data_IF_997607717141
#
_entry.id   IF_997607717141
#
_cell.length_a   1.000
_cell.length_b   1.000
_cell.length_c   1.000
_cell.angle_alpha   90.00
_cell.angle_beta   90.00
_cell.angle_gamma   90.00
#
_symmetry.space_group_name_H-M   'P 1'
#
loop_
_entity.id
_entity.type
_entity.pdbx_description
1 polymer ?
#
# COMPACT_ATOMS: atom_id res chain seq x y z
N UNK A 1 -19.09 -1.40 20.52
CA UNK A 1 -19.48 -1.34 19.40
C UNK A 1 -19.58 -2.91 18.79
N UNK A 2 -20.38 -3.04 17.68
CA UNK A 2 -21.02 -4.38 17.66
C UNK A 2 -20.90 -4.21 16.16
N UNK A 3 -20.33 -5.14 15.49
CA UNK A 3 -19.35 -5.48 14.05
C UNK A 3 -20.01 -6.25 13.42
N UNK A 4 -21.13 -6.77 12.18
CA UNK A 4 -21.08 -8.35 11.86
C UNK A 4 -20.26 -8.52 10.87
N UNK A 5 -19.56 -9.53 10.96
CA UNK A 5 -18.54 -10.25 9.95
C UNK A 5 -19.82 -11.13 8.63
N UNK A 6 -19.14 -11.66 7.71
CA UNK A 6 -19.15 -12.42 6.87
C UNK A 6 -19.01 -14.05 7.65
N UNK A 7 -19.71 -14.80 7.38
CA UNK A 7 -19.26 -16.55 7.82
C UNK A 7 -17.61 -16.60 7.76
N UNK A 8 -17.38 -16.40 6.54
CA UNK A 8 -15.72 -16.68 6.41
C UNK A 8 -15.15 -15.79 7.65
N UNK A 9 -15.21 -14.49 7.41
CA UNK A 9 -14.37 -13.70 7.80
C UNK A 9 -14.58 -14.07 9.69
N UNK A 10 -15.67 -14.42 10.22
CA UNK A 10 -15.92 -15.21 11.42
C UNK A 10 -14.85 -16.23 11.63
N UNK A 11 -14.58 -17.13 10.75
CA UNK A 11 -14.32 -18.57 10.80
C UNK A 11 -12.32 -17.46 10.99
N UNK A 12 -11.90 -17.08 10.16
CA UNK A 12 -10.92 -16.53 10.19
C UNK A 12 -10.16 -15.79 11.44
N UNK A 13 -11.04 -15.18 11.60
CA UNK A 13 -11.05 -14.30 12.78
C UNK A 13 -10.80 -15.33 14.09
N UNK A 14 -11.95 -16.85 14.21
CA UNK A 14 -11.60 -17.65 15.39
C UNK A 14 -10.42 -17.97 15.09
N UNK A 15 -9.75 -18.81 14.18
CA UNK A 15 -8.68 -19.41 13.92
C UNK A 15 -7.53 -18.80 14.26
N UNK A 16 -7.53 -16.94 14.12
CA UNK A 16 -6.32 -16.39 14.90
C UNK A 16 -6.75 -16.26 16.24
N UNK A 17 -7.56 -16.29 17.14
CA UNK A 17 -7.85 -16.57 18.37
C UNK A 17 -7.58 -17.70 18.59
N UNK A 18 -8.02 -18.83 18.18
CA UNK A 18 -7.41 -20.17 18.47
C UNK A 18 -6.26 -20.85 18.43
N UNK A 19 -5.72 -20.28 17.86
CA UNK A 19 -4.55 -20.17 17.34
C UNK A 19 -3.20 -19.92 18.69
N UNK A 20 -3.79 -18.92 20.00
CA UNK A 20 -2.99 -18.29 21.10
C UNK A 20 -2.52 -17.03 20.66
N UNK A 21 -2.47 -16.65 19.47
CA UNK A 21 -1.66 -15.33 18.78
C UNK A 21 -2.66 -14.17 18.95
N UNK A 22 -3.90 -13.99 19.41
CA UNK A 22 -4.48 -12.84 20.02
C UNK A 22 -5.36 -13.58 20.99
N UNK A 23 -5.88 -12.62 21.89
CA UNK A 23 -6.86 -12.71 23.19
C UNK A 23 -8.08 -12.61 23.14
N UNK A 24 -8.61 -12.13 21.75
CA UNK A 24 -9.67 -12.18 21.45
C UNK A 24 -9.96 -11.48 20.27
N UNK A 25 -11.67 -11.50 19.43
CA UNK A 25 -11.56 -11.10 18.04
C UNK A 25 -11.46 -9.42 17.87
N UNK A 26 -11.43 -8.74 19.24
CA UNK A 26 -11.59 -6.94 19.31
C UNK A 26 -9.89 -6.89 18.84
N UNK A 27 -8.92 -7.84 18.94
CA UNK A 27 -7.79 -7.31 19.14
C UNK A 27 -7.13 -7.88 17.36
N UNK A 28 -7.56 -8.85 16.68
CA UNK A 28 -7.62 -8.80 15.47
C UNK A 28 -8.31 -8.19 14.30
N UNK A 29 -9.26 -7.39 14.64
CA UNK A 29 -9.81 -6.58 13.78
C UNK A 29 -8.74 -5.53 13.51
N UNK A 30 -8.69 -4.82 15.12
CA UNK A 30 -7.59 -3.75 15.34
C UNK A 30 -6.76 -3.67 14.40
N UNK A 31 -6.10 -4.54 14.52
CA UNK A 31 -4.49 -4.96 13.74
C UNK A 31 -4.86 -5.12 12.19
N UNK A 32 -5.81 -5.74 11.86
CA UNK A 32 -6.35 -5.61 11.11
C UNK A 32 -6.65 -4.55 10.33
N UNK A 33 -7.58 -3.26 11.08
CA UNK A 33 -7.60 -2.11 10.82
C UNK A 33 -6.02 -1.30 10.42
N UNK A 34 -5.56 -1.73 11.27
CA UNK A 34 -4.28 -0.91 11.49
C UNK A 34 -3.33 -0.93 10.50
N UNK A 35 -3.28 -2.23 9.74
CA UNK A 35 -2.86 -2.62 8.67
C UNK A 35 -3.25 -1.98 7.26
N UNK A 36 -5.10 -1.68 7.20
CA UNK A 36 -5.22 -1.14 6.13
C UNK A 36 -5.02 0.50 6.10
N UNK A 37 -5.52 1.17 7.38
CA UNK A 37 -4.74 2.51 7.17
C UNK A 37 -3.54 2.54 7.27
N UNK A 38 -2.77 1.56 7.33
CA UNK A 38 -1.14 2.24 6.44
C UNK A 38 -1.33 1.79 5.21
N UNK A 39 -1.84 0.71 5.06
CA UNK A 39 -1.91 0.49 3.21
C UNK A 39 -2.16 1.54 2.42
N UNK A 40 -3.53 2.13 3.08
CA UNK A 40 -4.30 3.48 2.42
C UNK A 40 -3.63 4.48 2.12
N UNK A 41 -2.97 4.96 3.41
CA UNK A 41 -1.44 6.13 3.73
C UNK A 41 -0.62 5.81 2.46
N UNK A 42 0.26 4.46 2.23
CA UNK A 42 0.94 4.57 1.45
C UNK A 42 0.56 4.65 -0.18
N UNK A 43 -0.50 4.01 -0.33
CA UNK A 43 -1.76 4.17 -1.90
C UNK A 43 -1.62 5.94 -1.78
N UNK A 44 -1.93 6.70 -0.92
CA UNK A 44 -2.26 8.20 -0.84
C UNK A 44 -0.61 8.49 -1.12
N UNK A 45 0.55 8.22 -0.85
CA UNK A 45 1.43 9.15 -0.99
C UNK A 45 1.87 8.61 -2.30
N UNK A 46 1.97 7.29 -2.91
CA UNK A 46 2.35 7.08 -4.22
C UNK A 46 1.47 7.79 -5.32
N UNK A 47 0.44 7.75 -5.45
CA UNK A 47 -0.13 8.85 -5.61
C UNK A 47 -0.15 9.86 -5.68
N UNK A 48 0.16 10.66 -4.89
CA UNK A 48 0.86 12.03 -4.91
C UNK A 48 2.15 12.06 -5.64
N UNK A 49 3.06 11.48 -5.43
CA UNK A 49 4.18 11.34 -6.25
C UNK A 49 4.24 11.02 -7.66
N UNK A 50 3.12 9.96 -7.73
CA UNK A 50 3.02 9.99 -9.27
C UNK A 50 2.11 11.33 -10.16
N UNK A 51 1.36 11.40 -9.07
CA UNK A 51 0.88 13.00 -9.78
C UNK A 51 2.05 14.05 -9.96
N UNK A 52 3.13 14.46 -9.30
CA UNK A 52 3.65 14.94 -9.19
C UNK A 52 4.87 15.05 -10.94
N UNK A 53 5.13 13.61 -11.16
CA UNK A 53 5.34 13.37 -12.09
C UNK A 53 5.07 12.89 -13.56
N UNK A 54 3.54 12.91 -13.12
CA UNK A 54 2.85 13.11 -14.40
C UNK A 54 2.04 14.48 -15.17
N UNK A 55 2.49 15.39 -13.91
CA UNK A 55 2.27 17.16 -13.82
C UNK A 55 3.28 17.32 -14.56
N UNK A 56 5.02 17.36 -14.63
CA UNK A 56 6.06 17.19 -14.79
C UNK A 56 6.34 16.74 -16.45
N UNK A 57 5.56 16.13 -17.01
CA UNK A 57 5.38 15.26 -17.94
C UNK A 57 4.62 15.98 -18.98
N UNK A 58 3.25 16.37 -18.77
CA UNK A 58 2.33 17.59 -19.02
C UNK A 58 3.03 18.92 -19.36
N UNK A 59 4.09 19.33 -18.32
CA UNK A 59 4.63 20.52 -18.50
C UNK A 59 5.74 19.81 -19.74
N UNK A 60 6.22 19.26 -20.10
CA UNK A 60 7.34 18.66 -20.94
C UNK A 60 8.85 18.56 -20.36
N UNK A 61 8.24 18.35 -18.92
CA UNK A 61 9.74 18.09 -18.04
C UNK A 61 10.78 16.87 -18.22
N UNK A 62 9.54 16.18 -19.18
CA UNK A 62 10.59 14.62 -19.65
C UNK A 62 11.35 14.87 -20.37
N UNK A 63 12.30 13.40 -19.99
CA UNK A 63 13.52 13.35 -20.47
C UNK A 63 12.87 12.19 -21.72
N UNK A 64 12.59 12.09 -22.70
CA UNK A 64 12.76 11.10 -23.82
C UNK A 64 13.49 9.91 -23.71
N UNK A 65 14.09 8.96 -23.40
CA UNK A 65 14.69 7.44 -23.67
C UNK A 65 14.43 6.76 -24.52
N UNK A 66 15.39 6.63 -25.66
CA UNK A 66 15.18 5.55 -26.58
C UNK A 66 15.56 4.18 -25.98
N UNK A 67 16.37 4.03 -25.46
CA UNK A 67 17.60 3.20 -25.69
C UNK A 67 17.40 2.76 -24.07
N UNK A 68 17.68 1.51 -23.67
CA UNK A 68 18.03 0.69 -22.21
C UNK A 68 19.46 1.57 -22.17
N UNK A 69 20.38 1.30 -22.55
CA UNK A 69 21.62 1.78 -22.25
C UNK A 69 21.63 3.33 -21.87
N UNK A 70 20.46 4.13 -22.44
CA UNK A 70 20.45 5.63 -22.64
C UNK A 70 19.65 5.51 -20.82
N UNK A 71 18.68 5.06 -20.39
CA UNK A 71 18.15 5.07 -19.06
C UNK A 71 19.09 4.67 -18.24
N UNK A 72 19.67 3.28 -18.02
CA UNK A 72 20.52 2.95 -17.11
C UNK A 72 22.03 3.87 -16.92
N UNK A 73 22.28 4.88 -18.02
CA UNK A 73 23.06 6.00 -17.68
C UNK A 73 22.27 6.94 -16.78
N UNK A 74 21.28 7.42 -17.40
CA UNK A 74 20.42 8.53 -16.57
C UNK A 74 20.11 7.91 -15.18
N UNK A 75 19.73 6.58 -14.71
CA UNK A 75 19.38 6.22 -13.30
C UNK A 75 20.81 6.55 -12.47
N UNK A 76 21.81 6.04 -13.33
CA UNK A 76 23.15 6.64 -12.66
C UNK A 76 23.76 8.00 -11.99
N UNK A 77 23.36 8.89 -12.68
CA UNK A 77 23.35 10.33 -12.73
C UNK A 77 22.54 10.57 -11.39
N UNK A 78 21.35 10.17 -11.54
CA UNK A 78 20.30 10.93 -10.58
C UNK A 78 20.59 10.36 -8.69
N UNK A 79 21.54 10.05 -8.19
CA UNK A 79 22.04 9.82 -7.16
C UNK A 79 22.98 10.61 -6.58
#
# INVERSE_FOLDING_TARGET
MHVSLTPELERQVKSKVDSGLYNNASEVVRESLRLLLKQDAMHEQLRAEIKIGYDQLKRGEGIAVATEADFQSLAKSVR
#
